data_IF_932875588482
#
_entry.id   IF_932875588482
#
_cell.length_a   1.000
_cell.length_b   1.000
_cell.length_c   1.000
_cell.angle_alpha   90.00
_cell.angle_beta   90.00
_cell.angle_gamma   90.00
#
_symmetry.space_group_name_H-M   'P 1'
#
loop_
_entity.id
_entity.type
_entity.pdbx_description
1 polymer ?
#
# COMPACT_ATOMS: atom_id res chain seq x y z
N UNK A 1 6.13 9.69 44.83
CA UNK A 1 6.22 9.38 43.32
C UNK A 1 5.43 7.62 43.84
N UNK A 2 4.42 7.01 43.44
CA UNK A 2 3.97 5.94 42.81
C UNK A 2 4.48 4.98 41.76
N UNK A 3 5.37 4.21 41.82
CA UNK A 3 5.48 3.69 40.67
C UNK A 3 4.52 2.67 40.12
N UNK A 4 3.13 3.54 39.42
CA UNK A 4 2.18 2.54 39.02
C UNK A 4 2.62 1.98 38.04
N UNK A 5 3.05 0.43 38.71
CA UNK A 5 3.58 -0.57 37.70
C UNK A 5 2.49 -0.38 36.31
N UNK A 6 3.13 -0.25 34.94
CA UNK A 6 2.32 -0.42 33.32
C UNK A 6 2.48 -1.75 33.42
N UNK A 7 0.68 -1.91 33.94
CA UNK A 7 0.48 -3.31 34.25
C UNK A 7 -0.04 -3.89 32.39
N UNK A 8 0.26 -3.19 31.67
CA UNK A 8 -0.12 -3.72 30.03
C UNK A 8 1.61 -3.34 29.37
N UNK A 9 2.69 -3.76 30.18
CA UNK A 9 4.39 -3.81 29.23
C UNK A 9 4.02 -5.02 28.26
N UNK A 10 3.51 -4.63 27.31
CA UNK A 10 3.53 -5.47 26.18
C UNK A 10 4.97 -5.45 25.26
N UNK A 11 5.70 -6.86 25.57
CA UNK A 11 6.91 -7.16 24.82
C UNK A 11 6.82 -6.40 23.42
N UNK A 12 7.90 -5.41 23.21
CA UNK A 12 8.19 -4.64 21.54
C UNK A 12 7.40 -5.90 20.74
N UNK A 13 8.56 -7.37 21.29
CA UNK A 13 8.29 -7.75 19.81
C UNK A 13 6.91 -8.92 19.98
N UNK A 14 6.12 -8.70 21.10
CA UNK A 14 4.70 -8.96 20.66
C UNK A 14 3.65 -7.87 19.94
N UNK A 15 3.93 -6.74 20.41
CA UNK A 15 3.65 -5.64 20.01
C UNK A 15 3.39 -6.12 18.57
N UNK A 16 4.61 -6.15 17.73
CA UNK A 16 5.32 -5.87 16.31
C UNK A 16 4.32 -7.27 16.15
N UNK A 17 4.18 -8.78 16.69
CA UNK A 17 3.93 -9.83 16.40
C UNK A 17 2.15 -9.71 15.91
N UNK A 18 1.24 -9.03 17.24
CA UNK A 18 0.17 -8.69 17.20
C UNK A 18 0.30 -7.68 16.13
N UNK A 19 0.42 -6.47 15.66
CA UNK A 19 0.21 -5.67 14.63
C UNK A 19 0.67 -6.99 13.24
N UNK A 20 0.89 -7.66 12.81
CA UNK A 20 1.26 -8.28 11.83
C UNK A 20 0.58 -9.22 11.86
N UNK A 21 0.10 -9.47 12.98
CA UNK A 21 -1.27 -10.81 12.62
C UNK A 21 -2.64 -9.83 12.52
N UNK A 22 -2.85 -8.43 13.29
CA UNK A 22 -3.97 -8.13 12.88
C UNK A 22 -3.76 -7.42 10.94
N UNK A 23 -2.55 -7.33 10.80
CA UNK A 23 -2.70 -6.71 9.12
C UNK A 23 -2.75 -8.10 8.13
N UNK A 24 -2.27 -9.48 8.69
CA UNK A 24 -2.40 -10.32 8.04
C UNK A 24 -3.79 -10.53 8.51
N UNK A 25 -4.80 -10.44 8.94
CA UNK A 25 -5.86 -10.88 8.72
C UNK A 25 -7.01 -9.36 8.26
N UNK A 26 -6.53 -8.45 8.12
CA UNK A 26 -7.12 -7.76 6.78
C UNK A 26 -6.84 -7.91 5.47
N UNK A 27 -5.63 -8.24 5.31
CA UNK A 27 -5.69 -9.25 3.89
C UNK A 27 -6.20 -9.76 3.99
N UNK A 28 -6.01 -11.40 4.53
CA UNK A 28 -7.35 -12.72 4.23
C UNK A 28 -8.69 -11.95 3.95
N UNK A 29 -8.92 -11.08 5.14
CA UNK A 29 -10.74 -10.55 4.75
C UNK A 29 -10.75 -9.93 3.36
N UNK A 30 -9.59 -9.45 3.00
CA UNK A 30 -9.67 -8.56 1.83
C UNK A 30 -9.90 -9.43 0.33
N UNK A 31 -9.11 -10.72 0.36
CA UNK A 31 -9.01 -11.45 -0.84
C UNK A 31 -10.35 -11.89 -1.35
N UNK A 32 -11.05 -12.29 -0.63
CA UNK A 32 -12.36 -12.99 -0.90
C UNK A 32 -13.07 -11.69 -1.38
N UNK A 33 -12.91 -10.79 -1.15
CA UNK A 33 -14.07 -9.35 -1.65
C UNK A 33 -13.18 -9.43 -2.95
N UNK A 34 -12.21 -9.06 -3.14
CA UNK A 34 -11.32 -8.86 -4.45
C UNK A 34 -11.69 -10.29 -5.25
N UNK A 35 -11.83 -11.37 -4.57
CA UNK A 35 -11.79 -12.29 -5.60
C UNK A 35 -13.24 -12.24 -6.09
N UNK A 36 -14.41 -11.98 -5.03
CA UNK A 36 -16.20 -11.82 -5.70
C UNK A 36 -16.11 -10.46 -7.02
N UNK A 37 -15.28 -9.68 -6.46
CA UNK A 37 -15.89 -8.18 -7.37
C UNK A 37 -14.79 -8.48 -8.78
N UNK A 38 -13.96 -9.13 -9.01
CA UNK A 38 -12.92 -9.96 -9.85
C UNK A 38 -14.03 -11.00 -10.73
N UNK A 39 -15.23 -11.92 -10.09
CA UNK A 39 -16.11 -12.47 -11.11
C UNK A 39 -17.08 -11.72 -11.92
N UNK A 40 -17.41 -10.75 -11.09
CA UNK A 40 -18.39 -9.52 -11.54
C UNK A 40 -18.15 -8.74 -12.28
N UNK A 41 -16.93 -8.66 -13.26
CA UNK A 41 -16.47 -7.87 -14.08
C UNK A 41 -16.86 -6.79 -14.49
N UNK A 42 -17.49 -5.82 -14.41
CA UNK A 42 -18.60 -4.41 -15.15
C UNK A 42 -17.54 -3.61 -15.95
N UNK A 43 -17.55 -3.15 -17.08
CA UNK A 43 -16.84 -1.98 -17.73
C UNK A 43 -16.93 -0.60 -17.07
N UNK A 44 -15.51 0.03 -16.86
CA UNK A 44 -15.33 1.11 -16.76
C UNK A 44 -16.02 1.55 -15.23
N UNK A 45 -15.62 1.45 -13.98
CA UNK A 45 -15.75 1.92 -12.73
C UNK A 45 -14.53 2.81 -11.90
N UNK A 46 -13.57 3.49 -12.88
CA UNK A 46 -12.57 4.17 -12.84
C UNK A 46 -12.97 5.18 -11.91
N UNK A 47 -13.82 6.00 -11.91
CA UNK A 47 -14.60 6.75 -11.24
C UNK A 47 -15.13 6.59 -9.80
N UNK A 48 -15.32 5.45 -9.57
CA UNK A 48 -15.74 4.71 -8.07
C UNK A 48 -14.55 4.61 -7.82
N UNK A 49 -13.48 3.69 -8.28
CA UNK A 49 -12.08 3.58 -7.40
C UNK A 49 -11.92 5.03 -6.68
N UNK A 50 -12.08 6.26 -7.89
CA UNK A 50 -11.20 7.49 -7.24
C UNK A 50 -11.80 7.84 -5.99
N UNK A 51 -13.36 7.63 -6.30
CA UNK A 51 -14.05 8.24 -4.99
C UNK A 51 -13.98 7.58 -3.21
N UNK A 52 -13.61 6.15 -3.92
CA UNK A 52 -13.46 5.28 -2.48
C UNK A 52 -11.62 5.66 -1.78
N UNK A 53 -11.25 5.76 -2.63
CA UNK A 53 -9.88 6.52 -2.33
C UNK A 53 -9.94 7.72 -1.40
N UNK A 54 -10.41 8.34 -2.53
CA UNK A 54 -10.69 10.12 -1.74
C UNK A 54 -11.39 10.12 -0.18
N UNK A 55 -12.42 9.45 -0.53
CA UNK A 55 -13.60 9.34 0.70
C UNK A 55 -12.60 8.64 1.71
N UNK A 56 -11.55 7.37 1.73
CA UNK A 56 -10.75 7.06 2.46
C UNK A 56 -9.83 8.01 3.39
N UNK A 57 -8.79 8.76 2.35
CA UNK A 57 -8.24 9.91 2.72
C UNK A 57 -9.10 10.79 3.69
N UNK A 58 -10.00 11.35 3.44
CA UNK A 58 -11.02 12.69 4.09
C UNK A 58 -11.54 11.90 5.37
N UNK A 59 -11.58 10.53 5.28
CA UNK A 59 -11.67 9.81 6.91
C UNK A 59 -10.65 9.38 7.48
N UNK A 60 -9.61 9.13 7.22
CA UNK A 60 -8.37 9.00 7.74
C UNK A 60 -7.90 10.45 8.00
N UNK A 61 -8.26 11.49 7.23
CA UNK A 61 -7.89 12.47 7.72
C UNK A 61 -8.44 12.81 9.46
N UNK A 62 -9.79 12.81 8.84
CA UNK A 62 -10.19 13.23 10.28
C UNK A 62 -10.37 12.30 11.55
N UNK A 63 -10.17 11.21 11.26
CA UNK A 63 -9.65 10.37 12.65
C UNK A 63 -8.23 10.87 13.16
N UNK A 64 -7.51 11.08 12.15
CA UNK A 64 -6.30 11.60 13.10
C UNK A 64 -6.48 13.01 13.40
N UNK A 65 -6.98 13.88 13.21
CA UNK A 65 -7.58 15.05 14.31
C UNK A 65 -8.57 14.66 14.92
N UNK A 66 -9.24 14.26 14.86
CA UNK A 66 -10.30 13.82 16.18
C UNK A 66 -9.51 12.81 17.21
N UNK A 67 -9.72 13.17 18.49
CA UNK A 67 -9.55 12.41 19.75
C UNK A 67 -10.34 11.35 19.88
N UNK A 68 -11.40 12.27 19.69
CA UNK A 68 -12.57 11.32 20.23
C UNK A 68 -12.92 10.71 18.99
N UNK A 69 -12.69 10.30 17.76
CA UNK A 69 -12.51 8.87 16.88
C UNK A 69 -11.72 8.08 16.85
N UNK A 70 -10.33 8.80 17.37
CA UNK A 70 -9.35 8.14 17.51
C UNK A 70 -8.72 6.84 18.59
N UNK A 71 -10.02 7.40 19.92
CA UNK A 71 -9.39 6.57 21.23
C UNK A 71 -11.02 6.74 21.87
N UNK A 72 -12.15 6.67 21.62
CA UNK A 72 -13.55 6.78 21.59
C UNK A 72 -14.03 4.98 21.17
N UNK A 73 -14.24 4.27 22.21
CA UNK A 73 -15.28 2.87 21.68
C UNK A 73 -16.19 3.07 22.13
N UNK A 74 -17.10 2.92 20.84
CA UNK A 74 -17.02 2.28 19.85
C UNK A 74 -16.66 2.74 18.76
N UNK A 75 -16.44 4.08 18.46
CA UNK A 75 -16.15 5.08 17.51
C UNK A 75 -15.05 4.52 16.30
N UNK A 76 -13.89 4.48 17.12
CA UNK A 76 -12.67 4.21 16.20
C UNK A 76 -12.67 3.11 15.55
N UNK A 77 -13.28 1.76 15.81
CA UNK A 77 -13.65 0.42 15.45
C UNK A 77 -14.18 0.95 14.15
N UNK A 78 -15.44 1.52 14.17
CA UNK A 78 -16.29 1.60 12.77
C UNK A 78 -16.09 2.79 12.00
N UNK A 79 -14.98 3.97 12.34
CA UNK A 79 -14.28 4.62 11.87
C UNK A 79 -13.35 3.82 10.93
N UNK A 80 -12.44 2.82 11.54
CA UNK A 80 -11.19 1.89 11.07
C UNK A 80 -11.84 1.22 10.10
N UNK A 81 -12.62 0.30 10.64
CA UNK A 81 -13.79 -0.51 9.90
C UNK A 81 -14.03 0.22 8.33
N UNK A 82 -14.85 1.43 8.33
CA UNK A 82 -15.63 2.33 7.33
C UNK A 82 -14.39 2.09 6.40
N UNK A 83 -13.16 2.58 7.15
CA UNK A 83 -11.98 3.40 6.14
C UNK A 83 -11.47 1.94 5.74
N UNK A 84 -11.40 0.70 6.17
CA UNK A 84 -11.28 -0.33 5.44
C UNK A 84 -12.02 -0.92 4.02
N UNK A 85 -12.80 -1.18 4.62
CA UNK A 85 -14.15 -1.39 3.52
C UNK A 85 -13.61 -0.18 2.52
N UNK A 86 -13.98 0.79 2.44
CA UNK A 86 -13.73 2.06 1.62
C UNK A 86 -12.32 1.69 0.99
N UNK A 87 -11.46 1.19 1.43
CA UNK A 87 -9.76 0.79 0.48
C UNK A 87 -10.03 -0.40 -0.12
N UNK A 88 -10.46 -1.10 0.34
CA UNK A 88 -11.24 -2.40 0.14
C UNK A 88 -11.64 -2.43 -1.46
N UNK A 89 -12.99 -2.06 -1.41
CA UNK A 89 -13.44 -1.93 -2.41
C UNK A 89 -13.12 -1.04 -3.63
N UNK A 90 -12.59 0.22 -3.66
CA UNK A 90 -11.39 1.17 -4.30
C UNK A 90 -10.61 0.35 -5.31
N UNK A 91 -9.80 -0.95 -3.97
CA UNK A 91 -8.79 -1.55 -4.75
C UNK A 91 -9.63 -2.79 -5.55
N UNK A 92 -10.37 -3.54 -5.17
CA UNK A 92 -11.40 -4.55 -5.56
C UNK A 92 -12.08 -4.20 -7.18
N UNK A 93 -12.45 -3.00 -6.86
CA UNK A 93 -13.25 -2.45 -8.22
C UNK A 93 -11.71 -1.33 -9.84
N UNK A 94 -10.93 -0.91 -8.57
CA UNK A 94 -9.52 -1.24 -9.91
C UNK A 94 -9.01 -2.38 -10.63
N UNK A 95 -9.12 -3.82 -9.89
CA UNK A 95 -8.77 -4.90 -10.06
C UNK A 95 -9.56 -5.77 -10.78
N UNK A 96 -11.03 -5.38 -10.96
CA UNK A 96 -12.38 -5.92 -11.56
C UNK A 96 -11.83 -5.49 -12.95
N UNK A 97 -10.51 -4.32 -13.77
CA UNK A 97 -10.43 -4.11 -14.82
C UNK A 97 -9.41 -5.35 -15.42
N UNK A 98 -9.09 -6.64 -14.56
CA UNK A 98 -7.80 -7.57 -15.18
C UNK A 98 -8.45 -9.16 -14.75
N UNK A 99 -7.56 -9.74 -15.35
CA UNK A 99 -8.13 -11.17 -15.46
C UNK A 99 -8.27 -11.78 -14.38
N UNK A 100 -8.88 -12.98 -14.12
CA UNK A 100 -8.83 -13.31 -12.31
C UNK A 100 -7.04 -13.50 -12.17
N UNK A 101 -6.91 -14.45 -12.83
CA UNK A 101 -5.75 -14.90 -12.85
C UNK A 101 -3.85 -14.18 -12.62
N UNK A 102 -4.23 -12.96 -13.52
CA UNK A 102 -3.38 -11.93 -13.25
C UNK A 102 -3.75 -10.89 -12.24
N UNK A 103 -4.78 -11.09 -11.37
CA UNK A 103 -5.40 -9.74 -10.34
C UNK A 103 -4.42 -11.12 -9.31
N UNK A 104 -4.87 -12.27 -9.38
CA UNK A 104 -4.29 -13.22 -8.21
C UNK A 104 -2.76 -13.21 -7.88
N UNK A 105 -1.87 -13.30 -9.13
CA UNK A 105 -0.41 -13.23 -9.51
C UNK A 105 -0.20 -11.74 -8.90
N UNK A 106 -0.85 -10.66 -8.91
CA UNK A 106 -0.21 -9.31 -8.72
C UNK A 106 -0.39 -9.64 -6.87
N UNK A 107 -1.79 -9.96 -6.38
CA UNK A 107 -1.69 -10.28 -5.14
C UNK A 107 -0.91 -10.86 -4.27
N UNK A 108 -0.73 -11.73 -4.98
CA UNK A 108 1.03 -12.66 -4.27
C UNK A 108 2.10 -12.15 -4.63
N UNK A 109 2.35 -11.43 -5.85
CA UNK A 109 3.87 -10.54 -6.13
C UNK A 109 3.59 -9.40 -5.08
N UNK A 110 2.78 -9.24 -4.40
CA UNK A 110 2.92 -7.62 -3.70
C UNK A 110 2.86 -7.94 -2.15
N UNK A 111 1.80 -9.36 -1.52
CA UNK A 111 2.59 -10.43 -0.59
C UNK A 111 4.00 -10.74 -0.41
N UNK A 112 4.51 -10.94 -1.24
CA UNK A 112 5.74 -11.47 -1.28
C UNK A 112 6.73 -9.97 -0.87
N UNK A 113 6.54 -9.30 -1.68
CA UNK A 113 7.38 -7.94 -1.21
C UNK A 113 7.14 -7.14 -0.03
N UNK A 114 6.02 -7.24 0.14
CA UNK A 114 5.61 -7.14 1.69
C UNK A 114 6.17 -7.90 2.93
N UNK A 115 6.31 -8.87 3.04
CA UNK A 115 6.91 -10.18 3.87
C UNK A 115 8.38 -10.05 3.22
N UNK A 116 9.24 -9.67 2.47
CA UNK A 116 10.28 -9.19 1.96
C UNK A 116 10.82 -8.51 3.01
N UNK A 117 9.87 -7.08 2.96
CA UNK A 117 10.08 -5.95 4.04
C UNK A 117 10.28 -6.18 5.44
N UNK A 118 9.07 -6.69 5.62
CA UNK A 118 8.65 -6.82 7.08
C UNK A 118 9.60 -8.15 7.52
N UNK A 119 10.60 -8.64 6.68
CA UNK A 119 12.05 -9.87 6.67
C UNK A 119 12.94 -8.78 7.09
N UNK A 120 13.22 -8.05 6.50
CA UNK A 120 14.33 -7.10 6.62
C UNK A 120 13.63 -5.66 7.41
N UNK A 121 12.58 -5.51 8.09
CA UNK A 121 12.66 -4.89 9.37
C UNK A 121 13.11 -5.81 10.65
N UNK A 122 12.57 -6.75 10.30
CA UNK A 122 13.07 -7.80 11.56
C UNK A 122 14.56 -7.86 11.44
N UNK A 123 15.82 -8.08 10.52
CA UNK A 123 16.79 -7.86 10.36
C UNK A 123 17.40 -6.95 11.30
N UNK A 124 16.67 -5.17 10.40
CA UNK A 124 17.17 -4.31 11.24
C UNK A 124 17.22 -4.09 12.60
N UNK A 125 15.99 -3.87 12.99
CA UNK A 125 15.72 -4.16 14.55
C UNK A 125 16.38 -4.95 15.18
N UNK A 126 16.85 -6.38 14.68
CA UNK A 126 18.00 -7.39 15.60
C UNK A 126 19.24 -6.65 15.66
N UNK A 127 19.77 -6.16 14.56
CA UNK A 127 20.79 -5.40 13.92
C UNK A 127 21.33 -4.57 15.16
N UNK A 128 20.50 -3.59 15.87
CA UNK A 128 20.76 -2.60 16.65
C UNK A 128 21.03 -1.03 15.99
N UNK A 129 21.41 -1.30 14.69
CA UNK A 129 21.48 -0.11 13.85
C UNK A 129 20.32 0.66 13.57
N UNK A 130 19.81 1.72 14.73
CA UNK A 130 18.51 2.45 14.29
C UNK A 130 19.01 3.29 13.21
N UNK A 131 18.78 3.60 12.08
CA UNK A 131 18.36 4.93 11.36
C UNK A 131 17.60 5.77 12.05
N UNK A 132 17.58 7.18 11.85
CA UNK A 132 16.19 7.60 12.69
C UNK A 132 14.88 7.71 11.89
N UNK A 133 14.00 7.02 12.36
CA UNK A 133 12.83 6.45 12.00
C UNK A 133 12.25 7.81 11.47
N UNK A 134 11.97 8.64 12.17
CA UNK A 134 11.24 9.85 11.33
C UNK A 134 11.70 10.78 10.67
N UNK A 135 13.46 10.43 10.24
CA UNK A 135 13.97 10.90 9.10
C UNK A 135 13.93 10.40 7.91
N UNK A 136 13.62 8.64 7.98
CA UNK A 136 13.49 7.95 7.01
C UNK A 136 12.05 7.74 6.98
N UNK A 137 11.10 8.26 7.62
CA UNK A 137 9.48 8.85 7.14
C UNK A 137 9.39 10.22 6.37
N UNK A 138 10.34 11.50 7.01
CA UNK A 138 10.08 12.28 5.99
C UNK A 138 10.98 12.05 4.28
N UNK A 139 11.90 11.34 3.96
CA UNK A 139 12.55 10.59 3.00
C UNK A 139 11.19 10.16 2.33
N UNK A 140 10.67 9.15 2.86
CA UNK A 140 9.77 8.63 2.38
C UNK A 140 8.48 10.05 1.72
N UNK A 141 8.17 10.68 2.59
CA UNK A 141 6.93 12.08 1.87
C UNK A 141 7.68 12.69 1.16
N UNK A 142 8.66 13.06 0.62
CA UNK A 142 9.72 14.31 0.04
C UNK A 142 9.83 13.12 -1.33
N UNK A 143 10.04 11.63 -1.49
CA UNK A 143 9.70 10.72 -2.50
C UNK A 143 8.42 10.81 -2.96
N UNK A 144 7.14 10.64 -1.99
CA UNK A 144 5.69 10.81 -2.66
C UNK A 144 5.23 12.29 -3.40
N UNK A 145 5.87 13.44 -2.86
CA UNK A 145 5.99 14.60 -3.70
C UNK A 145 6.78 14.31 -4.97
N UNK A 146 7.95 13.92 -4.98
CA UNK A 146 8.35 13.59 -6.28
C UNK A 146 7.78 13.08 -7.20
N UNK A 147 6.81 11.93 -6.47
CA UNK A 147 6.51 11.29 -7.80
C UNK A 147 5.01 12.18 -8.73
N UNK A 148 4.55 12.98 -7.39
CA UNK A 148 4.05 14.17 -8.64
C UNK A 148 4.48 14.60 -9.36
N UNK A 149 5.73 15.51 -8.47
CA UNK A 149 6.35 16.08 -9.77
C UNK A 149 6.75 15.31 -10.92
N UNK A 150 7.19 14.07 -10.88
CA UNK A 150 7.52 13.75 -12.32
C UNK A 150 6.47 13.36 -13.21
N UNK A 151 5.34 12.94 -12.43
CA UNK A 151 4.10 12.49 -13.31
C UNK A 151 3.51 13.86 -13.57
N UNK A 152 3.19 14.98 -13.09
CA UNK A 152 3.04 16.43 -13.80
C UNK A 152 3.90 16.97 -15.02
N UNK A 153 5.62 16.69 -14.71
CA UNK A 153 6.33 16.81 -15.87
C UNK A 153 5.96 15.68 -17.01
N UNK A 154 5.86 14.69 -16.73
CA UNK A 154 5.53 13.46 -17.89
C UNK A 154 4.22 13.81 -18.58
N UNK A 155 2.78 14.60 -17.78
CA UNK A 155 1.92 15.02 -18.85
C UNK A 155 2.13 16.08 -19.63
N UNK A 156 3.66 17.10 -19.85
CA UNK A 156 4.03 18.19 -20.13
C UNK A 156 4.76 17.24 -21.27
N UNK A 157 5.91 16.52 -20.94
CA UNK A 157 6.68 16.32 -22.08
C UNK A 157 6.60 14.92 -23.11
N UNK A 158 5.96 14.33 -22.76
CA UNK A 158 5.19 13.21 -22.78
C UNK A 158 6.33 11.80 -22.95
N UNK A 159 7.54 11.44 -22.34
CA UNK A 159 8.42 10.81 -22.68
C UNK A 159 8.43 9.30 -21.44
N UNK A 160 8.37 8.35 -22.18
CA UNK A 160 7.63 7.18 -21.32
C UNK A 160 8.36 7.26 -20.23
N UNK A 161 9.86 6.99 -20.49
CA UNK A 161 10.73 6.94 -19.70
C UNK A 161 10.65 7.63 -17.90
N UNK A 162 10.05 8.70 -18.28
CA UNK A 162 9.67 9.83 -16.63
C UNK A 162 8.97 9.04 -16.04
N UNK A 163 7.50 8.06 -16.71
CA UNK A 163 6.90 7.29 -15.81
C UNK A 163 7.41 6.23 -15.25
N UNK A 164 8.51 5.22 -15.94
CA UNK A 164 9.01 3.99 -15.47
C UNK A 164 9.95 4.14 -13.88
N UNK A 165 10.55 5.84 -13.88
CA UNK A 165 11.13 6.78 -12.76
C UNK A 165 10.49 6.74 -11.86
N UNK A 166 9.33 7.25 -11.84
CA UNK A 166 7.90 7.66 -10.91
C UNK A 166 7.60 6.50 -10.67
N UNK A 167 7.36 5.21 -11.09
CA UNK A 167 6.86 4.37 -10.13
C UNK A 167 8.02 3.00 -9.33
N UNK A 168 9.36 4.14 -9.85
CA UNK A 168 10.47 3.37 -8.96
C UNK A 168 10.41 4.33 -7.81
N UNK A 169 10.52 5.60 -8.14
CA UNK A 169 10.22 6.41 -6.83
C UNK A 169 8.95 5.77 -5.81
N UNK A 170 8.02 5.87 -6.85
CA UNK A 170 6.61 5.21 -5.63
C UNK A 170 6.94 4.34 -4.82
N UNK A 171 7.79 2.59 -5.27
CA UNK A 171 8.00 1.89 -5.01
C UNK A 171 9.11 1.95 -3.79
N UNK A 172 10.03 2.45 -4.34
CA UNK A 172 11.12 3.21 -3.17
C UNK A 172 10.37 3.49 -1.96
N UNK A 173 9.30 5.04 -2.36
CA UNK A 173 8.70 5.85 -1.24
C UNK A 173 7.99 5.06 -0.36
N UNK A 174 7.11 3.79 -1.02
CA UNK A 174 6.58 3.28 -0.12
C UNK A 174 7.09 2.15 0.80
N UNK A 175 7.94 1.34 0.33
CA UNK A 175 8.93 0.30 1.35
C UNK A 175 9.72 0.83 1.91
N UNK A 176 10.29 2.72 1.98
CA UNK A 176 11.14 3.36 2.97
C UNK A 176 10.06 3.99 3.63
N UNK A 177 8.50 4.21 3.62
CA UNK A 177 7.89 4.36 4.44
C UNK A 177 6.99 3.32 5.67
N UNK A 178 6.79 2.00 4.74
CA UNK A 178 6.70 0.74 5.52
C UNK A 178 7.22 0.51 6.69
N UNK A 179 8.77 0.85 6.38
CA UNK A 179 10.29 0.28 7.33
C UNK A 179 10.09 1.36 8.71
N UNK A 180 9.99 2.87 7.97
CA UNK A 180 9.83 3.75 9.07
C UNK A 180 8.60 3.81 10.14
N UNK A 181 7.36 2.93 9.43
CA UNK A 181 6.20 3.18 10.42
C UNK A 181 6.60 1.58 11.17
N UNK A 182 7.27 0.41 11.01
CA UNK A 182 7.35 -0.69 11.89
C UNK A 182 8.87 -0.21 12.80
N UNK A 183 9.54 1.00 12.20
CA UNK A 183 10.77 1.83 13.40
C UNK A 183 10.06 2.17 14.59
N UNK A 184 9.21 3.29 13.86
CA UNK A 184 8.35 4.07 14.97
C UNK A 184 7.88 3.52 15.92
N UNK A 185 6.42 2.61 15.42
CA UNK A 185 6.23 1.41 16.31
C UNK A 185 7.18 1.07 17.19
N UNK A 186 8.21 0.25 16.78
CA UNK A 186 8.99 -0.42 17.72
C UNK A 186 9.80 0.73 19.00
N UNK A 187 10.29 1.96 18.37
CA UNK A 187 10.65 2.87 19.39
C UNK A 187 10.20 2.98 20.37
N UNK A 188 8.14 3.65 20.13
CA UNK A 188 7.59 4.28 21.14
C UNK A 188 6.67 3.13 21.53
N UNK A 189 6.93 1.78 21.79
CA UNK A 189 6.41 1.02 22.28
C UNK A 189 5.77 0.61 23.71
N UNK A 190 7.16 1.69 24.34
CA UNK A 190 6.30 1.83 26.24
C UNK A 190 5.14 2.82 26.52
N UNK A 191 5.03 3.29 25.09
CA UNK A 191 3.93 4.62 25.22
C UNK A 191 2.30 4.24 24.10
N UNK A 192 2.79 3.74 23.63
CA UNK A 192 2.10 2.86 22.48
C UNK A 192 0.66 2.28 23.39
N UNK A 193 -0.37 2.62 23.39
CA UNK A 193 -1.86 1.99 23.87
C UNK A 193 -2.12 1.05 22.71
N UNK A 194 -3.01 -0.18 23.37
CA UNK A 194 -3.37 -1.18 22.02
C UNK A 194 -4.52 -0.77 21.21
N UNK A 195 -4.85 0.74 21.27
CA UNK A 195 -5.92 1.31 20.05
C UNK A 195 -4.79 1.60 18.83
N UNK A 196 -3.42 1.77 19.42
CA UNK A 196 -2.61 2.43 18.15
C UNK A 196 -2.24 1.80 17.57
N UNK A 197 -1.89 -0.14 18.03
CA UNK A 197 -1.43 -1.21 17.55
C UNK A 197 -2.48 -1.32 16.37
N UNK A 198 -3.92 -1.34 16.38
CA UNK A 198 -4.83 -1.43 14.98
C UNK A 198 -5.20 -0.28 14.31
N UNK A 199 -4.76 1.21 14.48
CA UNK A 199 -4.06 2.33 13.76
C UNK A 199 -2.84 1.68 12.76
N UNK A 200 -2.01 1.34 13.65
CA UNK A 200 -1.05 1.40 12.42
C UNK A 200 -1.27 -0.08 11.69
N UNK A 201 -1.41 -0.98 12.28
CA UNK A 201 -1.84 -2.43 11.18
C UNK A 201 -2.68 -1.86 10.09
N UNK A 202 -3.61 -1.09 10.21
CA UNK A 202 -5.03 -0.53 9.12
C UNK A 202 -3.11 0.38 8.45
N UNK A 203 -2.87 1.53 8.57
CA UNK A 203 -1.52 1.73 7.57
C UNK A 203 -0.85 1.30 7.33
N UNK A 204 -0.28 -0.29 7.78
CA UNK A 204 0.84 -1.11 7.13
C UNK A 204 -0.30 -1.46 5.77
N UNK A 205 -1.66 -1.96 5.90
CA UNK A 205 -2.56 -2.62 5.18
C UNK A 205 -2.44 -1.23 4.19
N UNK A 206 -2.89 -0.14 4.37
CA UNK A 206 -2.81 0.99 3.48
C UNK A 206 -1.39 0.78 2.15
N UNK A 207 0.03 1.16 2.99
CA UNK A 207 0.74 0.36 1.97
C UNK A 207 1.26 -0.33 1.45
N UNK A 208 0.17 -1.87 1.53
CA UNK A 208 0.06 -2.99 1.06
C UNK A 208 -0.71 -2.88 -0.17
N UNK A 209 -1.73 -2.03 -0.19
CA UNK A 209 -2.81 -1.65 -1.12
C UNK A 209 -1.47 -0.33 -2.06
N UNK A 210 -0.67 0.61 -1.57
CA UNK A 210 -0.42 0.93 -2.50
C UNK A 210 0.96 0.43 -3.19
N UNK A 211 1.55 -0.86 -2.75
CA UNK A 211 2.39 -1.62 -3.17
C UNK A 211 1.82 -2.27 -4.43
N UNK A 212 0.28 -3.11 -3.82
CA UNK A 212 -0.66 -3.46 -5.12
C UNK A 212 -0.46 -2.79 -6.52
N UNK A 213 -1.18 -1.87 -6.10
CA UNK A 213 -1.53 -0.66 -7.12
C UNK A 213 -0.04 -0.14 -8.19
N UNK A 214 1.12 -0.19 -7.78
CA UNK A 214 2.73 0.20 -8.02
C UNK A 214 2.53 -1.40 -9.20
N UNK A 215 2.17 -2.31 -8.78
CA UNK A 215 2.62 -3.56 -9.48
C UNK A 215 1.27 -3.30 -10.34
N UNK A 216 0.35 -3.36 -9.94
CA UNK A 216 -0.73 -2.95 -11.24
C UNK A 216 -0.33 -2.40 -12.20
N UNK A 217 0.06 -1.08 -11.75
CA UNK A 217 0.29 -0.10 -13.10
C UNK A 217 1.31 -0.62 -14.11
N UNK A 218 2.38 -1.13 -13.42
CA UNK A 218 3.75 -1.71 -13.75
C UNK A 218 2.89 -2.96 -14.67
N UNK A 219 2.15 -3.49 -14.33
CA UNK A 219 1.95 -5.19 -15.04
C UNK A 219 1.14 -4.61 -16.35
N UNK A 220 0.22 -3.72 -16.46
CA UNK A 220 -0.49 -2.67 -17.40
C UNK A 220 0.08 -2.40 -18.27
N UNK A 221 1.45 -1.10 -18.05
CA UNK A 221 2.42 -0.95 -18.86
C UNK A 221 3.70 -1.83 -19.70
N UNK A 222 3.73 -2.75 -18.74
CA UNK A 222 4.85 -3.95 -19.54
C UNK A 222 3.67 -4.93 -20.58
N UNK A 223 2.26 -5.00 -20.68
CA UNK A 223 1.54 -5.68 -21.32
C UNK A 223 1.17 -4.74 -22.48
N UNK A 224 0.83 -3.37 -22.24
CA UNK A 224 0.81 -2.60 -23.65
C UNK A 224 2.36 -2.39 -24.56
N UNK A 225 3.45 -2.56 -23.39
CA UNK A 225 4.37 -2.34 -24.20
C UNK A 225 4.80 -3.98 -25.13
N UNK A 226 4.38 -5.18 -24.74
CA UNK A 226 4.50 -6.32 -25.47
C UNK A 226 3.42 -6.22 -26.77
N UNK A 227 2.40 -6.13 -26.56
CA UNK A 227 1.17 -5.83 -27.00
C UNK A 227 1.48 -4.95 -28.57
N UNK A 228 1.93 -3.78 -28.42
CA UNK A 228 2.25 -2.34 -29.16
C UNK A 228 3.68 -3.27 -29.97
N UNK A 229 4.55 -4.09 -29.67
CA UNK A 229 5.71 -4.62 -30.31
C UNK A 229 5.28 -5.78 -31.03
N UNK A 230 4.53 -6.53 -30.72
CA UNK A 230 3.52 -7.69 -31.57
C UNK A 230 2.69 -7.36 -32.64
N UNK A 231 2.29 -6.07 -32.63
CA UNK A 231 1.69 -4.73 -33.58
C UNK A 231 2.68 -4.84 -34.91
N UNK A 232 3.73 -4.08 -34.35
CA UNK A 232 5.30 -3.43 -35.15
C UNK A 232 5.83 -4.67 -35.84
N UNK A 233 6.09 -6.05 -35.22
CA UNK A 233 6.72 -6.52 -36.41
C UNK A 233 5.89 -7.35 -37.39
N UNK A 234 4.10 -7.60 -36.48
CA UNK A 234 3.01 -8.04 -38.11
C UNK A 234 3.37 -7.28 -39.18
N UNK A 235 2.86 -6.13 -39.17
CA UNK A 235 3.59 -4.75 -39.94
C UNK A 235 4.71 -5.31 -40.83
N UNK A 236 6.04 -5.15 -40.26
CA UNK A 236 6.92 -5.83 -40.98
C UNK A 236 7.31 -7.22 -41.80
N UNK A 237 6.31 -7.70 -40.98
CA UNK A 237 6.55 -9.14 -42.07
C UNK A 237 5.47 -9.06 -42.91
N UNK A 238 4.61 -8.36 -43.38
CA UNK A 238 3.17 -8.00 -43.88
C UNK A 238 4.32 -6.74 -45.09
N UNK A 239 5.11 -6.19 -44.72
CA UNK A 239 5.66 -5.51 -45.73
C UNK A 239 7.02 -5.97 -46.34
N UNK A 240 7.37 -7.07 -46.10
CA UNK A 240 8.27 -7.91 -46.87
C UNK A 240 7.80 -8.66 -47.89
N UNK A 241 7.67 -8.34 -49.20
CA UNK A 241 7.26 -9.35 -50.42
C UNK A 241 8.53 -10.29 -50.72
N UNK A 242 8.42 -11.60 -50.82
CA UNK A 242 9.02 -12.19 -51.03
C UNK A 242 9.39 -12.23 -52.66
N UNK A 243 10.61 -11.68 -52.41
CA UNK A 243 11.66 -11.45 -53.83
C UNK A 243 11.84 -12.97 -54.50
#
# INVERSE_FOLDING_TARGET
MSDDRCLFCISARSFVKTTLHVDLYLVMFAIPQWMLLAMYAAKDHLLHTLICFIGTFMLLSAIQKSSALKYNWPWNWLAIGCCYELVTLGLGTLLMNTDFQQTMMLVAVALLICGFVLVLCFFIVNGYHFPNPYGLAGLAILGFIQVTVIMTVNTVFYWQHWTDLAMLVLLISVLTMMVSLVLISFHNHEILIQDDALLVAFVLYVNYVLVLMACFICYQRVDNNFASRSKSGRKAAVASPSA
#
